data_IF_466752567131
#
_entry.id   IF_466752567131
#
_cell.length_a   1.000
_cell.length_b   1.000
_cell.length_c   1.000
_cell.angle_alpha   90.00
_cell.angle_beta   90.00
_cell.angle_gamma   90.00
#
_symmetry.space_group_name_H-M   'P 1'
#
loop_
_entity.id
_entity.type
_entity.pdbx_description
1 polymer ?
#
# COMPACT_ATOMS: atom_id res chain seq x y z
N UNK A 1 -45.04 -22.52 -31.44
CA UNK A 1 -44.20 -21.68 -32.94
C UNK A 1 -43.35 -20.89 -31.62
N UNK A 2 -42.32 -20.77 -32.11
CA UNK A 2 -41.18 -20.43 -30.81
C UNK A 2 -40.75 -19.05 -31.48
N UNK A 3 -41.28 -17.90 -30.00
CA UNK A 3 -41.00 -16.52 -30.47
C UNK A 3 -39.95 -16.44 -28.94
N UNK A 4 -38.36 -17.03 -29.08
CA UNK A 4 -37.11 -16.40 -28.10
C UNK A 4 -36.08 -16.20 -28.99
N UNK A 5 -35.77 -16.06 -29.68
CA UNK A 5 -34.65 -16.20 -30.16
C UNK A 5 -34.01 -14.38 -30.23
N UNK A 6 -34.48 -13.36 -29.70
CA UNK A 6 -33.92 -12.04 -29.84
C UNK A 6 -33.69 -11.47 -28.94
N UNK A 7 -33.31 -12.28 -27.43
CA UNK A 7 -32.54 -11.67 -26.84
C UNK A 7 -30.68 -11.30 -26.19
N UNK A 8 -30.60 -12.13 -27.10
CA UNK A 8 -28.76 -12.87 -26.62
C UNK A 8 -27.98 -11.77 -27.46
N UNK A 9 -28.81 -10.74 -28.77
CA UNK A 9 -27.41 -9.71 -29.68
C UNK A 9 -27.45 -8.41 -28.81
N UNK A 10 -28.51 -8.29 -27.90
CA UNK A 10 -28.09 -7.34 -26.65
C UNK A 10 -27.39 -7.66 -25.92
N UNK A 11 -27.18 -8.53 -25.63
CA UNK A 11 -26.09 -9.18 -24.07
C UNK A 11 -24.52 -9.44 -25.19
N UNK A 12 -24.20 -9.04 -26.14
CA UNK A 12 -23.27 -9.57 -27.04
C UNK A 12 -22.45 -8.10 -27.31
N UNK A 13 -23.69 -6.84 -27.44
CA UNK A 13 -23.20 -5.78 -27.88
C UNK A 13 -22.87 -5.17 -26.85
N UNK A 14 -23.22 -5.36 -25.77
CA UNK A 14 -22.51 -4.85 -24.20
C UNK A 14 -21.87 -5.65 -23.57
N UNK A 15 -21.04 -6.87 -24.43
CA UNK A 15 -20.14 -7.81 -23.82
C UNK A 15 -18.75 -7.40 -24.63
N UNK A 16 -19.05 -6.58 -25.78
CA UNK A 16 -18.15 -6.19 -27.23
C UNK A 16 -17.95 -4.85 -26.57
N UNK A 17 -18.52 -3.89 -26.14
CA UNK A 17 -18.30 -2.60 -25.13
C UNK A 17 -17.52 -2.93 -24.01
N UNK A 18 -17.43 -3.64 -23.16
CA UNK A 18 -16.67 -4.17 -22.16
C UNK A 18 -15.45 -4.65 -22.67
N UNK A 19 -15.51 -5.49 -23.18
CA UNK A 19 -13.92 -5.58 -23.70
C UNK A 19 -12.90 -4.97 -24.57
N UNK A 20 -13.65 -3.91 -25.19
CA UNK A 20 -13.43 -2.86 -26.06
C UNK A 20 -12.90 -1.71 -24.59
N UNK A 21 -13.99 -1.58 -24.06
CA UNK A 21 -13.03 -0.80 -22.55
C UNK A 21 -11.95 -1.86 -21.99
N UNK A 22 -11.84 -2.99 -21.67
CA UNK A 22 -10.67 -3.35 -21.28
C UNK A 22 -9.50 -3.27 -21.93
N UNK A 23 -9.73 -3.85 -23.30
CA UNK A 23 -8.64 -3.23 -24.33
C UNK A 23 -8.23 -2.14 -24.33
N UNK A 24 -8.54 -0.96 -24.16
CA UNK A 24 -8.12 0.53 -23.96
C UNK A 24 -7.71 0.42 -22.45
N UNK A 25 -7.99 0.32 -21.25
CA UNK A 25 -7.07 -0.07 -20.29
C UNK A 25 -6.12 -0.63 -20.51
N UNK A 26 -6.16 -1.59 -20.89
CA UNK A 26 -4.47 -2.51 -20.75
C UNK A 26 -3.69 -2.07 -22.03
N UNK A 27 -4.31 -0.70 -23.12
CA UNK A 27 -3.46 -0.55 -24.05
C UNK A 27 -2.81 0.81 -22.99
N UNK A 28 -3.67 1.28 -22.62
CA UNK A 28 -2.90 2.66 -22.00
C UNK A 28 -1.90 2.27 -20.47
N UNK A 29 -2.35 1.09 -20.28
CA UNK A 29 -1.31 0.69 -18.87
C UNK A 29 0.22 0.19 -19.57
N UNK A 30 0.12 -0.57 -20.78
CA UNK A 30 1.07 -0.59 -21.40
C UNK A 30 2.06 0.25 -22.01
N UNK A 31 1.43 1.50 -22.69
CA UNK A 31 2.23 2.85 -23.13
C UNK A 31 2.81 3.16 -21.68
N UNK A 32 2.23 3.65 -20.63
CA UNK A 32 2.43 3.68 -19.27
C UNK A 32 3.81 2.95 -19.30
N UNK A 33 4.23 1.62 -18.69
CA UNK A 33 5.14 0.72 -18.89
C UNK A 33 6.23 1.02 -19.67
N UNK A 34 5.73 0.80 -20.93
CA UNK A 34 6.53 1.33 -22.28
C UNK A 34 7.67 2.99 -21.94
N UNK A 35 6.65 3.80 -21.50
CA UNK A 35 7.47 4.88 -21.20
C UNK A 35 8.46 4.83 -20.56
N UNK A 36 7.94 4.57 -18.78
CA UNK A 36 8.79 3.99 -17.89
C UNK A 36 9.98 3.31 -18.06
N UNK A 37 9.76 2.33 -18.72
CA UNK A 37 11.30 1.68 -19.22
C UNK A 37 12.33 2.44 -20.51
N UNK A 38 11.84 3.30 -21.07
CA UNK A 38 12.58 3.65 -21.68
C UNK A 38 12.74 5.12 -20.77
N UNK A 39 12.45 6.00 -19.91
CA UNK A 39 12.96 6.27 -19.34
C UNK A 39 13.95 6.04 -18.06
N UNK A 40 13.92 4.82 -17.92
CA UNK A 40 15.06 4.08 -17.03
C UNK A 40 15.92 3.52 -18.19
N UNK A 41 16.18 3.33 -19.30
CA UNK A 41 16.68 2.92 -20.71
C UNK A 41 17.67 4.17 -21.05
N UNK A 42 17.11 5.56 -21.10
CA UNK A 42 18.02 6.77 -21.30
C UNK A 42 18.44 7.62 -20.06
N UNK A 43 18.89 6.84 -18.68
CA UNK A 43 19.56 6.81 -17.75
C UNK A 43 18.58 8.60 -16.93
N UNK A 44 17.71 8.96 -17.66
CA UNK A 44 16.60 10.11 -17.29
C UNK A 44 16.02 9.13 -15.75
N UNK A 45 16.30 9.16 -14.83
CA UNK A 45 15.89 8.61 -13.19
C UNK A 45 15.05 9.93 -12.96
N UNK A 46 13.86 9.50 -13.96
CA UNK A 46 12.74 10.11 -13.33
C UNK A 46 12.36 9.09 -12.20
N UNK A 47 12.41 10.18 -10.60
CA UNK A 47 12.32 9.82 -9.24
C UNK A 47 10.86 9.37 -9.38
N UNK A 48 10.28 8.12 -9.70
CA UNK A 48 9.51 7.77 -9.27
C UNK A 48 10.19 7.75 -7.35
N UNK A 49 9.29 8.08 -7.13
CA UNK A 49 9.54 8.75 -5.31
C UNK A 49 10.03 7.70 -5.14
N UNK A 50 11.42 7.88 -4.71
CA UNK A 50 11.84 6.72 -3.80
C UNK A 50 11.27 6.87 -2.61
N UNK A 51 10.41 5.87 -1.99
CA UNK A 51 9.68 6.15 -0.57
C UNK A 51 11.41 7.23 0.40
N UNK A 52 10.11 8.65 0.24
CA UNK A 52 11.66 9.00 1.44
C UNK A 52 12.01 8.59 2.46
N UNK A 53 13.36 8.02 3.01
CA UNK A 53 13.61 6.43 4.00
C UNK A 53 12.26 6.64 5.02
N UNK A 54 11.83 5.77 5.60
CA UNK A 54 10.53 5.82 5.92
C UNK A 54 11.36 6.07 7.32
N UNK A 55 11.09 7.22 7.77
CA UNK A 55 11.80 7.95 8.96
C UNK A 55 11.65 7.44 10.41
N UNK A 56 10.10 7.11 9.90
CA UNK A 56 9.56 6.79 10.99
C UNK A 56 9.56 5.29 11.72
N UNK A 57 10.69 4.90 10.90
CA UNK A 57 11.44 4.09 11.66
C UNK A 57 13.24 3.90 11.33
N UNK A 58 14.17 5.09 11.34
CA UNK A 58 14.87 5.91 11.52
C UNK A 58 15.44 5.22 12.91
N UNK A 59 16.89 5.01 13.05
CA UNK A 59 17.16 4.44 14.60
C UNK A 59 16.86 5.37 15.65
N UNK A 60 17.04 6.81 15.62
CA UNK A 60 16.38 7.49 17.05
C UNK A 60 14.67 7.50 16.88
N UNK A 61 14.05 7.39 15.91
CA UNK A 61 12.66 6.80 15.75
C UNK A 61 11.70 5.60 16.37
N UNK A 62 13.06 4.51 16.64
CA UNK A 62 12.87 3.41 17.34
C UNK A 62 12.71 3.23 18.81
N UNK A 63 12.25 2.55 19.35
CA UNK A 63 12.12 2.05 20.94
C UNK A 63 11.71 0.67 20.97
N UNK A 64 12.13 0.14 22.34
CA UNK A 64 11.49 -1.18 22.35
C UNK A 64 10.51 -1.34 22.84
N UNK A 65 9.37 -2.33 22.83
CA UNK A 65 8.61 -2.75 23.26
C UNK A 65 8.15 -1.98 24.94
N UNK A 66 8.93 -1.88 25.57
CA UNK A 66 8.93 -1.79 27.41
C UNK A 66 9.16 -0.57 27.24
N UNK A 67 10.37 0.19 26.69
CA UNK A 67 9.85 2.35 26.37
C UNK A 67 8.94 2.85 26.04
N UNK A 68 8.67 1.92 24.78
CA UNK A 68 6.83 2.33 24.31
C UNK A 68 6.20 2.36 25.26
N UNK A 69 5.92 1.06 26.35
CA UNK A 69 4.67 1.16 26.87
C UNK A 69 4.68 1.91 28.01
N UNK A 70 5.87 2.35 28.55
CA UNK A 70 6.70 3.47 29.81
C UNK A 70 6.09 5.24 29.15
N UNK A 71 6.03 4.85 27.70
CA UNK A 71 6.16 6.32 26.86
C UNK A 71 4.69 6.80 26.76
N UNK A 72 4.15 5.59 26.34
CA UNK A 72 2.46 5.95 25.96
C UNK A 72 1.55 5.59 26.84
N UNK A 73 1.95 5.35 28.10
CA UNK A 73 1.17 4.37 29.10
C UNK A 73 0.47 3.50 29.06
N UNK A 74 0.02 2.41 27.92
CA UNK A 74 -0.17 1.92 26.81
C UNK A 74 0.69 0.07 27.40
N UNK A 75 -0.13 -0.99 27.81
CA UNK A 75 0.69 -1.95 28.35
C UNK A 75 0.93 -3.37 27.52
N UNK A 76 2.31 -3.24 27.44
CA UNK A 76 3.32 -4.38 26.66
C UNK A 76 2.58 -4.93 25.66
N UNK A 77 1.13 -5.85 26.20
CA UNK A 77 0.75 -6.47 24.83
C UNK A 77 -0.20 -6.14 23.97
N UNK A 78 -1.11 -4.73 24.81
CA UNK A 78 -1.55 -4.01 23.71
C UNK A 78 -1.01 -3.27 22.64
N UNK A 79 0.58 -2.75 23.34
CA UNK A 79 1.88 -2.26 21.92
C UNK A 79 2.27 -3.87 21.03
N UNK A 80 2.37 -4.54 21.53
CA UNK A 80 2.48 -5.47 20.97
C UNK A 80 1.54 -6.39 20.18
N UNK A 81 0.41 -5.94 20.31
CA UNK A 81 -0.84 -6.66 19.26
C UNK A 81 -0.75 -5.14 18.51
N UNK A 82 -0.82 -3.93 18.54
CA UNK A 82 -0.29 -3.39 17.42
C UNK A 82 0.62 -3.17 16.20
N UNK A 83 1.83 -3.40 16.96
CA UNK A 83 2.83 -3.94 16.00
C UNK A 83 2.60 -4.75 15.13
N UNK A 84 1.56 -6.19 15.07
CA UNK A 84 0.78 -6.68 14.60
C UNK A 84 -0.43 -5.95 13.76
N UNK A 85 -1.24 -5.71 14.53
CA UNK A 85 -2.30 -5.07 13.49
C UNK A 85 -2.44 -4.29 12.74
N UNK A 86 -1.01 -2.97 13.12
CA UNK A 86 -1.47 -1.67 12.65
C UNK A 86 0.36 -1.40 11.82
N UNK A 87 0.71 -2.47 12.02
CA UNK A 87 2.46 -1.48 11.31
C UNK A 87 3.13 -0.71 12.13
N UNK A 88 2.70 -0.51 13.24
CA UNK A 88 3.60 0.79 13.80
C UNK A 88 5.06 -0.12 14.85
N UNK A 89 5.89 -1.05 13.99
CA UNK A 89 6.81 -1.98 14.28
C UNK A 89 7.31 -2.37 13.97
N UNK A 90 8.20 -3.34 14.23
CA UNK A 90 8.94 -4.70 13.75
C UNK A 90 9.74 -5.49 14.77
N UNK A 91 10.15 -6.82 14.34
CA UNK A 91 11.19 -7.75 15.37
C UNK A 91 12.01 -8.24 14.30
N UNK A 92 12.71 -7.93 15.14
CA UNK A 92 14.72 -7.87 14.66
C UNK A 92 14.97 -8.75 15.97
N UNK A 93 16.00 -9.83 15.90
CA UNK A 93 16.66 -10.41 16.74
C UNK A 93 16.34 -11.03 17.76
N UNK A 94 14.85 -11.32 17.60
CA UNK A 94 13.73 -11.63 19.30
C UNK A 94 13.31 -10.45 19.70
N UNK A 95 13.62 -9.27 19.41
CA UNK A 95 13.46 -7.96 20.17
C UNK A 95 12.15 -7.34 19.05
N UNK A 96 11.59 -6.58 20.24
CA UNK A 96 10.31 -5.89 19.33
C UNK A 96 10.35 -4.66 19.42
N UNK A 97 10.64 -3.59 18.44
CA UNK A 97 11.16 -2.42 18.13
C UNK A 97 9.64 -1.92 17.46
N UNK A 98 9.30 -0.67 17.78
CA UNK A 98 7.64 0.30 17.82
C UNK A 98 8.85 1.90 17.42
N UNK A 99 7.66 2.26 16.66
CA UNK A 99 8.07 3.28 15.88
C UNK A 99 7.10 4.19 16.51
N UNK A 100 7.97 5.67 17.16
CA UNK A 100 7.29 6.30 17.70
C UNK A 100 6.42 7.52 17.26
N UNK A 101 6.54 8.28 15.78
CA UNK A 101 5.77 8.47 15.20
C UNK A 101 5.31 7.73 14.86
N UNK A 102 4.45 6.70 14.70
CA UNK A 102 3.44 5.66 14.36
C UNK A 102 2.63 5.68 15.51
N UNK A 103 3.27 5.61 16.46
CA UNK A 103 2.64 5.47 17.89
C UNK A 103 1.64 6.10 18.09
N UNK A 104 2.69 7.73 17.99
CA UNK A 104 1.72 8.52 18.00
C UNK A 104 0.51 8.98 17.40
N UNK A 105 0.89 8.46 15.89
CA UNK A 105 -0.47 8.90 15.07
C UNK A 105 -1.46 7.88 15.28
N UNK A 106 -0.97 6.86 15.84
CA UNK A 106 -2.08 5.53 15.64
C UNK A 106 -2.95 5.92 17.17
N UNK A 107 -2.40 6.37 18.46
CA UNK A 107 -3.27 7.04 19.39
C UNK A 107 -3.57 8.52 19.14
N UNK A 108 -3.93 9.19 18.75
CA UNK A 108 -3.56 10.28 18.49
C UNK A 108 -2.91 11.63 19.60
N UNK A 109 -2.03 10.82 19.85
CA UNK A 109 -0.60 11.73 20.87
C UNK A 109 0.23 12.39 19.74
N UNK A 110 0.05 13.60 19.02
CA UNK A 110 0.75 14.57 18.94
C UNK A 110 1.08 15.37 19.16
N UNK A 111 1.76 15.42 20.97
CA UNK A 111 2.38 16.50 21.81
C UNK A 111 4.00 16.39 21.61
#
# INVERSE_FOLDING_TARGET
>A
MTDDDDDDDDNDAAKIGQLLAEQRRTAERLDHIEQQLRLMADGALVQSAEPEPDDDFATENVVDASTASHRSGFSKPTIRRWVHDFSIGYKRGGRLFVSIPRLRRHTGDDR
#
